data_IF_613541602494
#
_entry.id   IF_613541602494
#
_cell.length_a   1.000
_cell.length_b   1.000
_cell.length_c   1.000
_cell.angle_alpha   90.00
_cell.angle_beta   90.00
_cell.angle_gamma   90.00
#
_symmetry.space_group_name_H-M   'P 1'
#
loop_
_entity.id
_entity.type
_entity.pdbx_description
1 polymer ?
#
# COMPACT_ATOMS: atom_id res chain seq x y z
N UNK A 1 5.74 1.75 57.61
CA UNK A 1 5.32 0.78 56.93
C UNK A 1 5.82 0.58 55.60
N UNK A 2 7.13 -0.09 55.14
CA UNK A 2 7.00 -0.01 53.60
C UNK A 2 6.48 -1.08 52.76
N UNK A 3 6.05 -0.39 51.99
CA UNK A 3 5.16 -0.82 50.90
C UNK A 3 6.24 -2.05 49.63
N UNK A 4 5.70 -3.30 50.01
CA UNK A 4 5.99 -4.44 49.39
C UNK A 4 6.12 -4.35 47.77
N UNK A 5 7.03 -3.51 47.08
CA UNK A 5 7.38 -3.65 46.01
C UNK A 5 7.18 -4.98 44.89
N UNK A 6 6.13 -5.51 44.90
CA UNK A 6 5.77 -7.20 44.49
C UNK A 6 6.51 -7.10 42.48
N UNK A 7 7.67 -7.24 42.46
CA UNK A 7 8.27 -7.52 41.06
C UNK A 7 7.73 -8.40 40.72
N UNK A 8 6.67 -8.44 39.91
CA UNK A 8 6.24 -9.79 38.93
C UNK A 8 6.80 -10.62 38.22
N UNK A 9 7.35 -11.27 38.17
CA UNK A 9 8.39 -12.17 38.00
C UNK A 9 7.81 -11.88 36.06
N UNK A 10 8.52 -12.11 35.39
CA UNK A 10 8.41 -11.62 34.07
C UNK A 10 7.47 -12.91 33.17
N UNK A 11 6.30 -12.92 33.25
CA UNK A 11 5.52 -14.13 31.90
C UNK A 11 6.09 -14.11 30.68
N UNK A 12 7.08 -15.55 30.65
CA UNK A 12 7.37 -15.66 29.26
C UNK A 12 6.76 -16.58 28.85
N UNK A 13 6.34 -16.65 27.48
CA UNK A 13 6.00 -17.45 26.44
C UNK A 13 6.47 -18.18 25.82
N UNK A 14 5.86 -19.23 25.64
CA UNK A 14 6.79 -20.68 25.05
C UNK A 14 6.75 -19.93 23.27
N UNK A 15 6.98 -20.49 22.30
CA UNK A 15 6.79 -20.78 20.91
C UNK A 15 5.11 -20.49 20.49
N UNK A 16 5.12 -22.12 21.52
CA UNK A 16 3.64 -22.38 20.77
C UNK A 16 2.42 -21.21 21.37
N UNK A 17 3.19 -20.37 22.78
CA UNK A 17 1.92 -19.33 23.54
C UNK A 17 2.24 -18.54 22.55
N UNK A 18 2.99 -18.11 21.91
CA UNK A 18 3.36 -16.67 20.87
C UNK A 18 2.22 -16.72 19.69
N UNK A 19 2.62 -18.00 19.40
CA UNK A 19 2.22 -18.44 17.71
C UNK A 19 0.55 -18.39 18.19
N UNK A 20 -0.11 -19.18 18.90
CA UNK A 20 -1.32 -19.35 19.41
C UNK A 20 -1.97 -17.81 19.56
N UNK A 21 -1.58 -16.92 20.10
CA UNK A 21 -2.00 -15.14 20.37
C UNK A 21 -1.99 -14.87 19.28
N UNK A 22 -1.03 -14.97 18.23
CA UNK A 22 -1.41 -14.66 17.05
C UNK A 22 -2.02 -15.05 16.00
N UNK A 23 -2.56 -16.34 15.78
CA UNK A 23 -3.26 -16.98 14.96
C UNK A 23 -2.44 -17.76 13.66
N UNK A 24 -0.87 -17.99 14.47
CA UNK A 24 0.64 -18.50 13.50
C UNK A 24 0.46 -19.73 13.44
N UNK A 25 1.34 -20.24 12.65
CA UNK A 25 1.78 -21.55 12.96
C UNK A 25 3.12 -21.45 14.03
N UNK A 26 3.81 -22.23 14.43
CA UNK A 26 5.42 -21.80 15.59
C UNK A 26 6.02 -22.00 14.62
N UNK A 27 6.19 -22.46 13.56
CA UNK A 27 6.95 -22.02 12.66
C UNK A 27 7.56 -20.80 11.56
N UNK A 28 6.26 -20.36 11.15
CA UNK A 28 6.21 -18.81 11.32
C UNK A 28 6.74 -17.89 12.60
N UNK A 29 7.01 -17.90 13.61
CA UNK A 29 7.14 -17.18 14.87
C UNK A 29 8.65 -17.39 14.52
N UNK A 30 9.49 -18.93 14.55
CA UNK A 30 10.98 -19.04 14.05
C UNK A 30 11.10 -18.06 13.09
N UNK A 31 10.87 -18.29 11.55
CA UNK A 31 11.03 -17.53 10.07
C UNK A 31 11.00 -15.98 10.75
N UNK A 32 10.04 -15.22 11.37
CA UNK A 32 9.72 -14.04 11.92
C UNK A 32 11.10 -13.63 12.60
N UNK A 33 11.69 -14.28 13.34
CA UNK A 33 12.72 -14.31 14.29
C UNK A 33 14.18 -14.23 13.60
N UNK A 34 14.08 -14.97 12.61
CA UNK A 34 15.13 -15.26 11.37
C UNK A 34 15.05 -14.04 10.60
N UNK A 35 14.25 -13.48 10.32
CA UNK A 35 13.97 -12.48 9.46
C UNK A 35 14.28 -10.87 10.17
N UNK A 36 14.31 -11.17 11.19
CA UNK A 36 14.70 -9.94 12.07
C UNK A 36 13.34 -9.29 12.04
N UNK A 37 11.95 -9.90 11.94
CA UNK A 37 10.88 -9.42 11.88
C UNK A 37 10.37 -8.87 13.61
N UNK A 38 11.27 -9.92 14.69
CA UNK A 38 10.86 -10.10 16.15
C UNK A 38 11.92 -9.93 16.58
N UNK A 39 12.82 -9.46 17.66
CA UNK A 39 13.77 -9.55 18.43
C UNK A 39 14.28 -11.07 18.86
N UNK A 40 15.52 -11.11 18.65
CA UNK A 40 16.17 -12.36 19.39
C UNK A 40 15.31 -12.86 20.99
N UNK A 41 15.13 -14.20 20.45
CA UNK A 41 14.22 -14.68 21.87
C UNK A 41 15.71 -14.94 22.42
N UNK A 42 15.94 -14.81 24.09
CA UNK A 42 16.45 -15.09 25.19
C UNK A 42 15.82 -16.69 25.66
N UNK A 43 17.55 -17.88 25.66
CA UNK A 43 17.08 -18.94 26.00
C UNK A 43 17.12 -19.30 27.61
N UNK A 44 15.98 -20.45 28.04
CA UNK A 44 15.67 -20.76 29.06
C UNK A 44 17.08 -21.57 29.38
N UNK A 45 17.24 -22.35 30.51
CA UNK A 45 18.52 -23.21 31.05
C UNK A 45 18.09 -24.70 30.13
N UNK A 46 16.68 -24.63 29.73
CA UNK A 46 16.19 -26.10 29.05
C UNK A 46 16.45 -25.94 27.80
N UNK A 47 16.90 -24.76 26.93
CA UNK A 47 17.27 -24.15 25.95
C UNK A 47 16.20 -23.84 25.13
N UNK A 48 15.00 -23.64 25.53
CA UNK A 48 13.61 -23.30 24.87
C UNK A 48 14.06 -21.72 24.56
N UNK A 49 13.10 -21.17 23.94
CA UNK A 49 13.26 -20.21 23.57
C UNK A 49 11.61 -19.01 24.29
N UNK A 50 12.48 -18.01 25.39
CA UNK A 50 12.01 -16.99 26.23
C UNK A 50 11.24 -15.89 25.66
N UNK A 51 9.71 -15.71 24.95
CA UNK A 51 9.51 -14.77 24.14
C UNK A 51 9.06 -14.00 25.73
N UNK A 52 8.74 -12.38 25.18
CA UNK A 52 7.77 -11.43 26.10
C UNK A 52 6.49 -10.79 25.52
N UNK A 53 5.77 -10.50 26.16
CA UNK A 53 4.92 -9.43 25.53
C UNK A 53 5.11 -8.51 24.30
N UNK A 54 6.21 -7.85 24.26
CA UNK A 54 7.37 -6.93 23.30
C UNK A 54 7.31 -7.86 22.28
N UNK A 55 7.72 -8.92 22.06
CA UNK A 55 7.45 -10.14 21.28
C UNK A 55 6.19 -10.25 20.70
N UNK A 56 5.35 -10.22 21.32
CA UNK A 56 3.89 -10.82 20.74
C UNK A 56 3.48 -9.15 20.26
N UNK A 57 3.81 -8.20 20.82
CA UNK A 57 3.24 -6.59 19.89
C UNK A 57 4.30 -6.94 18.53
N UNK A 58 5.15 -7.13 18.47
CA UNK A 58 6.51 -7.43 17.22
C UNK A 58 5.79 -8.06 16.31
N UNK A 59 5.29 -9.02 16.56
CA UNK A 59 4.70 -10.50 16.14
C UNK A 59 3.59 -9.96 15.34
N UNK A 60 2.44 -9.18 16.05
CA UNK A 60 1.33 -8.48 15.64
C UNK A 60 1.86 -7.70 14.40
N UNK A 61 2.54 -6.79 14.86
CA UNK A 61 3.09 -5.58 13.69
C UNK A 61 3.55 -6.25 12.41
N UNK A 62 4.38 -7.54 12.79
CA UNK A 62 4.52 -7.81 11.66
C UNK A 62 3.95 -8.91 10.98
N UNK A 63 2.79 -9.52 11.26
CA UNK A 63 1.52 -10.12 10.42
C UNK A 63 1.36 -8.78 9.70
N UNK A 64 0.86 -8.11 10.20
CA UNK A 64 0.01 -6.93 9.88
C UNK A 64 0.93 -6.38 8.71
N UNK A 65 2.24 -6.13 8.91
CA UNK A 65 3.02 -5.50 7.61
C UNK A 65 3.29 -6.29 6.53
N UNK A 66 3.16 -7.96 6.36
CA UNK A 66 3.35 -9.20 5.99
C UNK A 66 2.04 -9.46 4.99
N UNK A 67 0.91 -9.56 5.59
CA UNK A 67 -0.44 -9.85 5.22
C UNK A 67 -0.80 -9.03 5.31
N UNK A 68 -0.92 -6.91 5.09
CA UNK A 68 -1.49 -6.72 4.54
C UNK A 68 -1.94 -6.75 2.67
N UNK A 69 -2.84 -6.35 2.17
CA UNK A 69 -3.10 -5.92 0.79
C UNK A 69 -2.34 -4.46 0.52
N UNK A 70 -1.53 -4.30 -0.08
CA UNK A 70 -0.73 -3.25 -0.30
C UNK A 70 -1.03 -2.79 -1.58
N UNK A 71 -1.54 -1.40 -2.39
CA UNK A 71 -1.81 -1.05 -3.71
C UNK A 71 -0.44 -0.68 -4.22
N UNK A 72 0.82 -0.92 -3.60
CA UNK A 72 1.93 0.00 -3.97
C UNK A 72 3.22 -0.61 -3.15
N UNK A 73 4.30 -0.41 -4.08
CA UNK A 73 5.30 -1.12 -3.26
C UNK A 73 6.28 -0.59 -2.42
N UNK A 74 5.53 1.07 -1.99
CA UNK A 74 6.24 1.84 -1.01
C UNK A 74 5.55 1.58 0.15
N UNK A 75 4.38 1.45 0.22
CA UNK A 75 3.93 1.09 1.43
C UNK A 75 4.07 -0.50 1.96
N UNK A 76 3.92 -1.35 1.48
CA UNK A 76 4.67 -2.42 2.02
C UNK A 76 6.25 -2.51 2.11
N UNK A 77 6.87 -1.74 1.42
CA UNK A 77 8.83 -1.61 1.88
C UNK A 77 8.80 -0.73 3.39
N UNK A 78 7.95 -0.11 3.65
CA UNK A 78 7.67 0.97 4.53
C UNK A 78 7.05 0.01 5.73
N UNK A 79 5.83 -0.79 5.32
CA UNK A 79 5.31 -1.45 6.44
C UNK A 79 6.79 -1.92 7.05
N UNK A 80 7.06 -3.32 6.05
CA UNK A 80 8.33 -4.13 6.57
C UNK A 80 9.94 -3.46 7.43
N UNK A 81 10.23 -2.43 7.15
CA UNK A 81 10.96 -0.97 7.40
C UNK A 81 10.02 -0.95 8.68
N UNK A 82 9.17 -0.39 9.44
CA UNK A 82 8.96 -0.46 10.43
C UNK A 82 8.63 -1.44 11.19
N UNK A 83 8.33 -2.87 10.73
CA UNK A 83 8.83 -4.25 11.71
C UNK A 83 10.08 -4.31 12.47
N UNK A 84 10.90 -4.30 11.57
CA UNK A 84 12.74 -4.26 11.43
C UNK A 84 12.82 -3.29 12.36
N UNK A 85 12.80 -2.10 12.42
CA UNK A 85 12.64 -1.16 13.88
C UNK A 85 12.27 -1.05 14.64
N UNK A 86 10.87 -2.39 15.25
CA UNK A 86 10.51 -2.55 16.40
C UNK A 86 11.71 -3.60 16.53
N UNK A 87 11.73 -4.35 15.77
CA UNK A 87 12.40 -5.93 16.53
C UNK A 87 13.88 -5.03 16.82
N UNK A 88 14.36 -4.25 16.46
CA UNK A 88 15.91 -3.71 17.03
C UNK A 88 15.62 -3.34 17.91
N UNK A 89 14.74 -2.70 18.88
CA UNK A 89 14.34 -2.43 19.99
C UNK A 89 14.67 -0.95 19.76
N UNK A 90 14.67 -0.01 18.96
CA UNK A 90 14.93 1.39 18.74
C UNK A 90 13.56 1.75 18.75
N UNK A 91 12.59 1.88 19.70
CA UNK A 91 11.53 2.32 19.52
C UNK A 91 11.26 4.01 18.74
N UNK A 92 12.33 4.37 19.29
CA UNK A 92 11.88 6.07 19.14
C UNK A 92 12.14 6.27 17.66
N UNK A 93 12.86 5.65 16.73
CA UNK A 93 13.09 5.27 15.28
C UNK A 93 11.54 5.02 14.82
N UNK A 94 11.52 3.56 15.51
CA UNK A 94 10.24 2.87 14.69
C UNK A 94 8.95 3.99 15.08
N UNK A 95 8.74 4.54 16.05
CA UNK A 95 7.85 5.37 16.31
C UNK A 95 7.86 6.77 15.33
N UNK A 96 9.10 6.99 14.77
CA UNK A 96 8.98 8.28 13.86
C UNK A 96 9.03 7.28 12.16
N UNK A 97 9.31 6.03 12.27
CA UNK A 97 8.95 5.99 10.69
C UNK A 97 7.60 5.64 10.84
N UNK A 98 6.85 5.04 11.83
CA UNK A 98 5.48 5.22 12.10
C UNK A 98 4.80 5.54 11.82
N UNK A 99 5.07 7.21 11.96
CA UNK A 99 4.53 8.49 11.79
C UNK A 99 4.52 8.73 10.40
N UNK A 100 5.91 8.43 9.57
CA UNK A 100 5.98 8.75 7.56
C UNK A 100 5.28 7.65 7.34
N UNK A 101 5.31 6.54 7.64
CA UNK A 101 4.30 5.46 7.02
C UNK A 101 3.42 5.61 6.80
N UNK A 102 2.55 6.04 8.14
CA UNK A 102 0.73 6.69 8.17
C UNK A 102 0.88 7.75 7.33
N UNK A 103 1.47 8.59 7.21
CA UNK A 103 1.24 9.60 6.10
C UNK A 103 1.18 9.30 4.41
N UNK A 104 2.54 8.16 4.36
CA UNK A 104 2.43 7.70 2.63
C UNK A 104 0.91 6.98 3.11
N UNK A 105 0.18 5.61 3.57
CA UNK A 105 -0.98 5.59 3.56
C UNK A 105 -2.02 6.41 2.78
N UNK A 106 -2.03 7.86 3.61
CA UNK A 106 -3.13 8.61 3.81
C UNK A 106 -2.99 9.22 2.83
N UNK A 107 -1.68 9.42 1.77
CA UNK A 107 -1.81 10.17 0.54
C UNK A 107 -2.21 8.74 -0.32
N UNK A 108 -1.76 8.27 -0.50
CA UNK A 108 -2.35 6.97 -1.39
C UNK A 108 -3.99 6.59 -1.38
N UNK A 109 -4.44 6.90 0.06
CA UNK A 109 -5.79 6.79 0.38
C UNK A 109 -6.21 8.05 -0.34
N UNK A 110 -5.84 9.12 -0.30
CA UNK A 110 -6.44 10.48 -0.45
C UNK A 110 -6.48 10.43 -2.37
N UNK A 111 -5.73 10.11 -2.83
CA UNK A 111 -5.34 9.72 -4.53
C UNK A 111 -6.43 8.70 -4.45
N UNK A 112 -6.25 7.41 -3.95
CA UNK A 112 -7.47 6.55 -4.37
C UNK A 112 -8.97 6.98 -4.67
N UNK A 113 -9.28 7.83 -3.47
CA UNK A 113 -10.60 8.43 -2.97
C UNK A 113 -11.43 9.46 -4.32
N UNK A 114 -9.61 9.86 -5.02
CA UNK A 114 -9.94 11.15 -5.80
C UNK A 114 -10.13 10.36 -7.29
N UNK A 115 -9.49 9.08 -6.80
CA UNK A 115 -9.71 8.27 -8.18
C UNK A 115 -11.11 7.77 -8.36
N UNK A 116 -11.75 7.27 -6.85
CA UNK A 116 -13.04 6.95 -7.45
C UNK A 116 -13.93 7.85 -7.00
N UNK A 117 -13.77 8.97 -7.31
CA UNK A 117 -15.07 9.85 -7.36
C UNK A 117 -15.28 10.35 -9.03
N UNK A 118 -13.51 10.06 -9.55
CA UNK A 118 -13.82 10.82 -11.03
C UNK A 118 -14.31 9.72 -12.00
N UNK A 119 -14.21 8.72 -11.09
CA UNK A 119 -14.62 7.05 -11.89
C UNK A 119 -16.33 7.34 -11.74
N UNK A 120 -17.25 7.96 -10.40
CA UNK A 120 -18.04 7.75 -10.46
C UNK A 120 -19.40 8.86 -10.77
N UNK A 121 -18.07 10.06 -11.88
CA UNK A 121 -18.59 10.89 -12.46
C UNK A 121 -18.81 10.67 -13.62
N UNK A 122 -17.76 9.99 -14.11
CA UNK A 122 -17.56 9.41 -15.39
C UNK A 122 -18.42 8.72 -15.59
N UNK A 123 -18.92 7.98 -14.60
CA UNK A 123 -20.06 6.71 -14.50
C UNK A 123 -21.35 7.31 -14.80
N UNK A 124 -21.50 8.39 -14.17
CA UNK A 124 -22.71 9.59 -14.05
C UNK A 124 -22.96 10.41 -15.20
N UNK A 125 -22.36 10.31 -15.60
CA UNK A 125 -21.82 11.36 -17.08
C UNK A 125 -22.40 10.74 -18.40
N UNK A 126 -22.51 9.47 -18.54
CA UNK A 126 -22.51 8.98 -19.50
C UNK A 126 -23.84 9.48 -20.56
N UNK A 127 -24.73 10.40 -20.07
CA UNK A 127 -25.81 10.92 -20.48
C UNK A 127 -25.50 12.28 -20.79
N UNK A 128 -24.71 13.12 -20.44
CA UNK A 128 -24.33 14.34 -21.14
C UNK A 128 -23.63 14.75 -21.92
N UNK A 129 -23.79 14.83 -23.02
CA UNK A 129 -23.60 15.33 -24.48
C UNK A 129 -22.96 16.64 -24.12
N UNK A 130 -21.23 16.30 -23.95
CA UNK A 130 -20.64 17.59 -23.35
C UNK A 130 -20.54 18.00 -24.78
N UNK A 131 -20.70 19.55 -24.61
CA UNK A 131 -20.42 20.79 -25.96
C UNK A 131 -19.01 20.68 -25.83
N UNK A 132 -18.24 20.29 -25.24
CA UNK A 132 -16.69 20.51 -25.61
C UNK A 132 -16.47 19.90 -27.05
N UNK A 133 -15.59 20.87 -27.80
CA UNK A 133 -14.84 20.47 -28.37
C UNK A 133 -14.36 19.54 -28.78
N UNK A 134 -13.99 18.23 -29.12
CA UNK A 134 -12.88 17.32 -29.07
C UNK A 134 -11.36 17.95 -29.76
N UNK A 135 -10.54 17.55 -28.89
CA UNK A 135 -9.03 18.07 -28.75
C UNK A 135 -8.06 17.24 -30.04
N UNK A 136 -7.71 17.88 -30.99
CA UNK A 136 -6.49 16.80 -31.44
C UNK A 136 -5.62 16.19 -30.46
N UNK A 137 -4.25 14.90 -30.77
CA UNK A 137 -3.71 14.14 -30.02
C UNK A 137 -2.31 15.04 -29.21
N UNK A 138 -2.08 16.39 -29.96
CA UNK A 138 -0.93 16.77 -29.43
C UNK A 138 -1.62 17.58 -28.03
N UNK A 139 -2.84 18.49 -28.34
CA UNK A 139 -3.92 18.85 -27.61
C UNK A 139 -4.45 17.60 -26.31
N UNK A 140 -4.37 16.95 -26.30
CA UNK A 140 -4.91 15.85 -25.58
C UNK A 140 -3.52 15.48 -24.15
N UNK A 141 -2.83 15.56 -24.99
CA UNK A 141 -1.38 14.96 -24.27
C UNK A 141 -1.06 16.33 -23.35
N UNK A 142 -0.85 17.21 -23.69
CA UNK A 142 -0.68 18.63 -23.22
C UNK A 142 -1.73 18.85 -21.98
N UNK A 143 -2.89 18.58 -22.17
CA UNK A 143 -4.10 18.66 -21.09
C UNK A 143 -4.09 17.84 -20.35
N UNK A 144 -3.53 16.35 -20.50
CA UNK A 144 -3.33 15.16 -19.35
C UNK A 144 -1.96 15.49 -18.98
N UNK A 145 -0.57 15.97 -19.46
CA UNK A 145 0.51 16.02 -19.10
C UNK A 145 1.56 14.69 -19.52
N UNK A 146 1.52 13.96 -20.28
CA UNK A 146 1.84 13.19 -20.84
C UNK A 146 2.09 13.28 -22.47
N UNK A 147 3.25 12.04 -22.63
CA UNK A 147 3.21 12.17 -24.27
C UNK A 147 2.33 12.00 -25.21
N UNK A 148 2.67 12.19 -26.40
CA UNK A 148 1.58 11.51 -27.40
C UNK A 148 1.91 9.92 -27.15
N UNK A 149 3.19 9.67 -27.03
CA UNK A 149 3.15 7.78 -27.04
C UNK A 149 2.47 7.40 -25.93
N UNK A 150 2.33 8.07 -24.97
CA UNK A 150 1.62 7.36 -24.05
C UNK A 150 0.15 6.75 -24.62
N UNK A 151 -0.46 7.74 -25.08
CA UNK A 151 -2.29 7.88 -25.65
C UNK A 151 -1.91 7.02 -26.57
N UNK A 152 -1.20 7.05 -27.63
CA UNK A 152 -0.81 5.66 -28.92
C UNK A 152 -1.34 4.17 -27.97
N UNK A 153 -0.45 4.24 -26.82
CA UNK A 153 0.34 3.11 -26.21
C UNK A 153 -1.01 2.15 -25.44
N UNK A 154 -1.75 3.61 -24.54
CA UNK A 154 -3.17 3.14 -24.56
C UNK A 154 -4.27 2.69 -25.59
N UNK A 155 -4.56 3.38 -26.69
CA UNK A 155 -5.22 2.82 -27.65
C UNK A 155 -4.84 1.07 -28.28
N UNK A 156 -3.78 1.38 -28.35
CA UNK A 156 -2.68 -0.09 -28.98
C UNK A 156 -3.08 -1.60 -27.84
N UNK A 157 -3.16 -0.75 -26.62
CA UNK A 157 -3.60 -1.67 -25.89
C UNK A 157 -4.82 -1.85 -25.39
N UNK A 158 -5.64 -1.52 -26.19
CA UNK A 158 -6.89 -1.52 -25.66
C UNK A 158 -7.70 -1.02 -24.75
N UNK A 159 -7.55 -0.11 -24.00
CA UNK A 159 -7.45 0.49 -23.21
C UNK A 159 -8.22 1.47 -23.47
N UNK A 160 -8.34 2.23 -24.59
CA UNK A 160 -9.39 3.89 -25.21
C UNK A 160 -9.53 2.85 -26.23
N UNK A 161 -10.79 3.28 -27.33
CA UNK A 161 -11.30 3.45 -28.34
C UNK A 161 -11.35 4.81 -28.67
N UNK A 162 -10.39 5.57 -29.51
CA UNK A 162 -10.65 6.98 -29.83
C UNK A 162 -11.24 7.33 -30.96
N UNK A 163 -12.08 8.14 -31.19
CA UNK A 163 -13.06 8.16 -32.77
C UNK A 163 -11.54 8.92 -33.29
N UNK A 164 -12.27 9.19 -34.94
CA UNK A 164 -11.78 9.65 -36.01
C UNK A 164 -12.61 10.75 -36.40
N UNK A 165 -12.20 11.99 -36.99
CA UNK A 165 -12.63 13.10 -37.83
C UNK A 165 -13.15 12.06 -39.10
N UNK A 166 -13.87 12.14 -39.55
CA UNK A 166 -14.64 11.36 -40.62
C UNK A 166 -13.64 11.89 -41.93
N UNK A 167 -13.30 13.04 -41.90
CA UNK A 167 -12.78 14.15 -43.26
C UNK A 167 -11.42 14.49 -43.38
N UNK A 168 -11.01 14.59 -42.05
CA UNK A 168 -9.20 14.25 -41.48
C UNK A 168 -8.50 12.94 -41.69
N UNK A 169 -8.80 12.17 -40.85
CA UNK A 169 -8.86 10.86 -40.22
C UNK A 169 -7.92 11.26 -39.15
N UNK A 170 -7.94 12.36 -38.60
CA UNK A 170 -7.62 12.47 -36.94
C UNK A 170 -7.89 12.14 -36.09
N UNK A 171 -7.52 11.97 -34.78
CA UNK A 171 -7.65 11.19 -33.60
C UNK A 171 -8.14 12.74 -32.91
N UNK A 172 -9.74 12.15 -32.47
CA UNK A 172 -10.78 13.18 -31.55
C UNK A 172 -11.19 12.95 -30.02
N UNK A 173 -10.07 13.23 -29.36
CA UNK A 173 -10.10 12.77 -27.88
C UNK A 173 -11.63 14.16 -27.39
N UNK A 174 -12.25 13.71 -26.86
CA UNK A 174 -13.37 14.34 -26.94
C UNK A 174 -13.45 14.02 -24.81
N UNK A 175 -14.68 14.59 -24.01
CA UNK A 175 -14.64 15.18 -22.66
C UNK A 175 -14.70 13.12 -22.07
N UNK A 176 -15.11 12.60 -23.15
CA UNK A 176 -15.51 10.98 -22.55
C UNK A 176 -13.69 10.25 -22.46
N UNK A 177 -13.10 10.64 -23.89
CA UNK A 177 -11.59 9.91 -23.91
C UNK A 177 -10.60 10.70 -23.15
N UNK A 178 -10.73 11.94 -22.66
CA UNK A 178 -9.92 12.07 -21.23
C UNK A 178 -10.03 12.48 -20.45
N UNK A 179 -11.54 12.01 -19.78
CA UNK A 179 -11.87 11.22 -18.44
C UNK A 179 -11.42 9.83 -18.46
N UNK A 180 -11.51 8.84 -19.40
CA UNK A 180 -10.90 7.96 -18.72
C UNK A 180 -9.46 7.51 -18.89
N UNK A 181 -8.84 8.44 -20.09
CA UNK A 181 -7.41 8.70 -19.89
C UNK A 181 -6.88 8.81 -18.45
N UNK A 182 -7.53 9.88 -17.70
CA UNK A 182 -7.59 10.23 -16.45
C UNK A 182 -7.36 9.13 -15.24
N UNK A 183 -8.49 8.26 -15.67
CA UNK A 183 -8.56 7.30 -14.87
C UNK A 183 -7.62 6.02 -14.77
N UNK A 184 -7.10 5.94 -16.59
CA UNK A 184 -5.66 4.95 -16.71
C UNK A 184 -4.69 5.56 -15.85
N UNK A 185 -4.50 6.73 -16.24
CA UNK A 185 -3.09 7.69 -15.65
C UNK A 185 -2.97 6.72 -13.71
N UNK A 186 -4.27 7.31 -13.30
CA UNK A 186 -4.40 7.40 -12.12
C UNK A 186 -4.44 5.70 -11.60
N UNK A 187 -4.77 4.95 -12.23
CA UNK A 187 -4.56 3.38 -12.16
C UNK A 187 -2.89 2.93 -12.21
N UNK A 188 -2.15 3.35 -13.45
CA UNK A 188 -0.88 3.41 -13.32
C UNK A 188 -0.36 3.69 -12.14
N UNK A 189 -0.15 5.29 -11.04
CA UNK A 189 0.42 5.41 -10.57
C UNK A 189 0.32 4.96 -9.10
N UNK A 190 -1.16 4.43 -9.19
CA UNK A 190 -1.29 3.33 -8.43
C UNK A 190 -0.76 1.56 -8.40
N UNK A 191 0.49 1.58 -9.06
CA UNK A 191 0.97 0.81 -9.26
C UNK A 191 0.48 -0.89 -10.42
N UNK A 192 -1.01 -0.43 -10.95
CA UNK A 192 -1.95 -1.36 -12.21
C UNK A 192 -0.80 -1.14 -13.18
N UNK A 193 -0.03 -2.27 -13.71
CA UNK A 193 0.15 -2.27 -15.18
C UNK A 193 -0.69 -2.48 -16.43
N UNK A 194 -0.55 -2.16 -17.31
CA UNK A 194 -1.41 -2.21 -18.32
C UNK A 194 -0.80 -3.52 -19.29
#
# INVERSE_FOLDING_TARGET
MPRSNHKTKPRYLRTSDLARAVGAHPNTVRLYEQWGFIAPAKRGANGYRLFTETHRAQMILARTALHGTYPGKNIRRSALALARLSASGNFKKALQHARKHLAIVQAERAEAETAARILQRWAQSKNAKSKSQPLQIGAAARTLGVTIDVLRNCERNGLLRVPRDEQSGYRLYGAAEISRLRVIRMLQSAGYST
#
